data_IF_076521305764
#
_entry.id   IF_076521305764
#
_cell.length_a   1.000
_cell.length_b   1.000
_cell.length_c   1.000
_cell.angle_alpha   90.00
_cell.angle_beta   90.00
_cell.angle_gamma   90.00
#
_symmetry.space_group_name_H-M   'P 1'
#
loop_
_entity.id
_entity.type
_entity.pdbx_description
1 polymer ?
#
# COMPACT_ATOMS: atom_id res chain seq x y z
N UNK A 1 17.45 -47.87 -55.14
CA UNK A 1 18.47 -46.00 -54.45
C UNK A 1 17.74 -45.72 -53.99
N UNK A 2 16.08 -45.42 -54.21
CA UNK A 2 14.85 -44.16 -53.46
C UNK A 2 14.77 -44.57 -52.32
N UNK A 3 14.33 -46.01 -51.75
CA UNK A 3 13.80 -46.21 -50.22
C UNK A 3 15.28 -45.97 -49.36
N UNK A 4 16.61 -45.83 -49.27
CA UNK A 4 17.07 -45.91 -48.39
C UNK A 4 17.77 -44.44 -48.25
N UNK A 5 17.32 -43.57 -49.20
CA UNK A 5 17.64 -41.93 -49.38
C UNK A 5 16.54 -41.41 -48.41
N UNK A 6 15.27 -41.95 -48.28
CA UNK A 6 14.14 -41.28 -47.43
C UNK A 6 14.47 -41.69 -46.15
N UNK A 7 14.75 -43.13 -45.94
CA UNK A 7 14.80 -43.59 -44.42
C UNK A 7 16.04 -42.95 -43.80
N UNK A 8 16.89 -42.25 -44.90
CA UNK A 8 18.63 -41.43 -44.31
C UNK A 8 18.16 -40.14 -44.28
N UNK A 9 17.24 -39.45 -44.82
CA UNK A 9 16.20 -38.13 -44.39
C UNK A 9 15.35 -38.25 -43.27
N UNK A 10 14.47 -39.17 -43.12
CA UNK A 10 13.80 -39.46 -41.82
C UNK A 10 14.66 -39.70 -40.40
N UNK A 11 15.63 -40.36 -40.60
CA UNK A 11 16.42 -40.81 -39.46
C UNK A 11 17.20 -39.02 -38.73
N UNK A 12 17.77 -38.43 -40.44
CA UNK A 12 18.26 -36.98 -40.20
C UNK A 12 17.12 -36.21 -39.57
N UNK A 13 16.72 -36.17 -39.86
CA UNK A 13 15.10 -35.42 -39.42
C UNK A 13 14.35 -35.78 -38.10
N UNK A 14 14.62 -36.97 -37.69
CA UNK A 14 14.24 -37.39 -36.32
C UNK A 14 15.48 -36.84 -35.50
N UNK A 15 16.82 -37.14 -35.96
CA UNK A 15 17.70 -36.39 -35.06
C UNK A 15 18.06 -35.09 -35.07
N UNK A 16 17.56 -34.29 -35.93
CA UNK A 16 17.26 -32.95 -35.62
C UNK A 16 16.40 -32.38 -34.66
N UNK A 17 14.98 -32.99 -34.37
CA UNK A 17 14.18 -33.10 -33.50
C UNK A 17 14.32 -33.18 -32.87
N UNK A 18 15.54 -34.15 -32.11
CA UNK A 18 15.69 -34.45 -30.56
C UNK A 18 17.05 -33.82 -29.98
N UNK A 19 17.83 -33.15 -30.89
CA UNK A 19 19.10 -32.10 -30.69
C UNK A 19 17.92 -30.57 -30.61
N UNK A 20 17.07 -30.17 -31.14
CA UNK A 20 16.40 -29.44 -30.58
C UNK A 20 15.32 -28.99 -29.91
N UNK A 21 15.43 -30.43 -28.84
CA UNK A 21 14.21 -30.61 -27.75
C UNK A 21 14.64 -30.04 -26.06
N UNK A 22 16.41 -30.12 -26.45
CA UNK A 22 16.48 -28.48 -25.54
C UNK A 22 15.74 -27.55 -25.64
N UNK A 23 14.74 -27.37 -25.63
CA UNK A 23 13.74 -26.30 -24.83
C UNK A 23 14.19 -25.53 -23.63
N UNK A 24 14.90 -24.62 -23.84
CA UNK A 24 15.58 -23.98 -22.90
C UNK A 24 14.24 -23.38 -22.10
N UNK A 25 13.49 -24.09 -21.31
CA UNK A 25 13.00 -23.97 -19.81
C UNK A 25 13.80 -23.49 -19.26
N UNK A 26 14.07 -21.81 -19.43
CA UNK A 26 15.12 -21.32 -18.40
C UNK A 26 13.79 -21.55 -16.87
N UNK A 27 14.58 -21.86 -15.90
CA UNK A 27 14.51 -21.80 -15.04
C UNK A 27 14.10 -20.16 -14.43
N UNK A 28 12.78 -19.46 -14.79
CA UNK A 28 12.49 -18.13 -13.91
C UNK A 28 12.54 -18.18 -13.05
N UNK A 29 14.22 -17.90 -12.24
CA UNK A 29 14.58 -17.66 -11.06
C UNK A 29 14.13 -16.73 -10.64
N UNK A 30 12.86 -16.64 -9.36
CA UNK A 30 12.07 -15.73 -9.23
C UNK A 30 12.90 -14.20 -8.65
N UNK A 31 12.42 -13.34 -9.51
CA UNK A 31 13.43 -11.99 -8.83
C UNK A 31 13.27 -11.94 -7.52
N UNK A 32 12.93 -12.56 -6.34
CA UNK A 32 12.26 -12.55 -5.33
C UNK A 32 12.91 -13.84 -4.48
N UNK A 33 13.25 -15.16 -5.24
CA UNK A 33 14.21 -16.31 -4.74
C UNK A 33 15.15 -15.53 -3.64
N UNK A 34 15.62 -16.03 -2.86
CA UNK A 34 15.78 -15.31 -1.56
C UNK A 34 15.96 -14.24 -0.99
N UNK A 35 15.02 -13.60 -1.15
CA UNK A 35 14.11 -12.17 -0.21
C UNK A 35 13.07 -12.85 0.34
N UNK A 36 12.75 -13.94 0.28
CA UNK A 36 11.79 -14.60 1.18
C UNK A 36 12.58 -15.04 2.32
N UNK A 37 13.92 -15.02 2.73
CA UNK A 37 14.53 -15.29 3.41
C UNK A 37 15.30 -14.17 4.87
N UNK A 38 15.62 -13.41 3.76
CA UNK A 38 15.76 -12.06 4.60
C UNK A 38 14.70 -11.72 5.95
N UNK A 39 15.56 -11.38 7.32
CA UNK A 39 14.26 -10.87 8.16
C UNK A 39 13.64 -9.50 7.88
N UNK A 40 12.47 -9.74 8.57
CA UNK A 40 11.66 -8.54 7.94
C UNK A 40 10.81 -8.03 9.49
N UNK A 41 10.94 -6.56 9.52
CA UNK A 41 10.54 -5.71 11.01
C UNK A 41 8.73 -6.11 10.57
N UNK A 42 8.73 -6.62 12.01
CA UNK A 42 7.37 -6.77 11.69
C UNK A 42 6.50 -5.37 12.08
N UNK A 43 6.01 -4.67 11.08
CA UNK A 43 5.19 -3.03 11.19
C UNK A 43 4.33 -2.80 11.70
N UNK A 44 2.84 -3.78 11.72
CA UNK A 44 1.67 -3.80 12.11
C UNK A 44 1.51 -4.68 13.68
N UNK A 45 0.91 -3.81 14.50
CA UNK A 45 0.53 -5.07 15.72
C UNK A 45 -0.95 -5.16 15.65
N UNK A 46 -2.15 -6.33 16.26
CA UNK A 46 -3.07 -6.25 16.17
C UNK A 46 -3.59 -5.71 17.74
N UNK A 47 -4.65 -4.53 17.66
CA UNK A 47 -4.94 -4.20 19.03
C UNK A 47 -6.71 -4.14 18.93
N UNK A 48 -7.14 -5.25 19.43
CA UNK A 48 -8.93 -5.39 19.54
C UNK A 48 -9.13 -5.83 18.23
N UNK A 49 -9.99 -4.98 17.56
CA UNK A 49 -10.16 -5.35 15.79
C UNK A 49 -9.52 -4.73 14.63
N UNK A 50 -9.02 -3.82 15.35
CA UNK A 50 -7.72 -2.58 14.80
C UNK A 50 -6.00 -3.40 14.58
N UNK A 51 -5.64 -2.84 12.90
CA UNK A 51 -3.87 -3.42 12.99
C UNK A 51 -3.14 -1.76 13.24
N UNK A 52 -2.50 -1.48 14.45
CA UNK A 52 -1.90 -0.21 14.70
C UNK A 52 -0.29 -0.21 14.11
N UNK A 53 0.06 0.89 14.38
CA UNK A 53 1.35 1.17 13.88
C UNK A 53 1.25 2.83 14.67
N UNK A 54 2.91 2.67 15.23
CA UNK A 54 2.98 3.69 15.61
C UNK A 54 4.01 4.45 14.85
N UNK A 55 4.16 5.89 14.11
CA UNK A 55 5.25 6.51 13.34
C UNK A 55 5.70 5.49 12.28
N UNK A 56 4.46 5.28 11.30
CA UNK A 56 4.98 4.33 10.51
C UNK A 56 5.36 5.11 9.23
N UNK A 57 6.12 4.87 8.44
CA UNK A 57 6.18 6.00 7.18
C UNK A 57 5.79 5.33 5.49
N UNK A 58 5.00 4.68 5.56
CA UNK A 58 4.20 4.35 4.32
C UNK A 58 2.95 4.98 3.68
N UNK A 59 2.90 5.35 2.90
CA UNK A 59 2.05 6.10 1.92
C UNK A 59 1.24 5.42 1.06
N UNK A 60 0.02 5.63 1.06
CA UNK A 60 -0.84 4.70 -0.06
C UNK A 60 -0.87 3.42 0.05
N UNK A 61 -1.09 2.77 1.26
CA UNK A 61 -0.40 2.12 1.49
C UNK A 61 -1.79 0.25 1.88
N UNK A 62 -2.95 1.32 2.20
CA UNK A 62 -4.12 0.40 2.34
C UNK A 62 -5.10 1.26 1.98
N UNK A 63 -5.95 0.81 1.16
CA UNK A 63 -7.30 1.03 0.32
C UNK A 63 -8.29 1.03 1.43
N UNK A 64 -9.59 1.91 1.61
CA UNK A 64 -10.96 2.07 1.73
C UNK A 64 -11.36 1.70 0.79
N UNK A 65 -12.22 1.09 0.70
CA UNK A 65 -13.39 0.60 -0.59
C UNK A 65 -14.73 1.51 -0.22
N UNK A 66 -15.40 2.10 -0.87
CA UNK A 66 -16.66 3.02 -1.11
C UNK A 66 -17.41 2.12 -1.77
N UNK A 67 -18.21 3.30 -2.47
CA UNK A 67 -19.25 2.67 -3.75
C UNK A 67 -18.45 1.02 -4.73
N UNK A 68 -19.22 1.13 -5.20
CA UNK A 68 -19.48 -0.24 -6.03
C UNK A 68 -18.47 -0.06 -7.47
N UNK A 69 -17.98 1.38 -7.72
CA UNK A 69 -16.97 2.15 -9.18
C UNK A 69 -15.86 1.54 -8.28
N UNK A 70 -14.78 1.80 -9.46
CA UNK A 70 -13.33 2.04 -9.11
C UNK A 70 -12.75 2.86 -8.17
N UNK A 71 -13.47 3.50 -7.58
CA UNK A 71 -13.10 4.74 -6.53
C UNK A 71 -12.78 4.19 -5.00
N UNK A 72 -11.37 4.43 -4.75
CA UNK A 72 -10.85 4.21 -3.70
C UNK A 72 -10.23 5.42 -3.00
N UNK A 73 -10.28 5.43 -1.61
CA UNK A 73 -9.35 6.32 -0.84
C UNK A 73 -8.28 5.62 -0.15
N UNK A 74 -7.14 5.83 -0.81
CA UNK A 74 -5.83 5.07 -0.54
C UNK A 74 -5.39 5.66 0.77
N UNK A 75 -5.21 5.05 1.96
CA UNK A 75 -4.52 5.92 3.12
C UNK A 75 -3.34 5.16 3.58
N UNK A 76 -2.63 6.19 4.69
CA UNK A 76 -1.38 5.60 4.87
C UNK A 76 -1.15 5.53 6.23
N UNK A 77 0.29 5.39 6.73
CA UNK A 77 0.66 5.37 7.94
C UNK A 77 0.78 7.13 8.45
N UNK A 78 0.82 7.65 7.79
CA UNK A 78 1.36 9.40 8.03
C UNK A 78 -0.38 9.77 7.98
N UNK A 79 -1.07 10.99 8.22
CA UNK A 79 -2.23 11.78 7.87
C UNK A 79 -2.19 11.82 6.25
N UNK A 80 -1.99 11.31 5.33
CA UNK A 80 -2.11 11.93 4.05
C UNK A 80 -2.92 10.43 3.53
N UNK A 81 -3.89 11.11 2.15
CA UNK A 81 -4.61 10.10 1.21
C UNK A 81 -4.79 10.64 -0.19
N UNK A 82 -4.70 9.42 -0.47
CA UNK A 82 -4.71 9.70 -2.46
C UNK A 82 -6.56 9.46 -2.62
N UNK A 83 -7.11 10.04 -3.33
CA UNK A 83 -8.21 9.63 -4.02
C UNK A 83 -7.63 8.86 -5.51
N UNK A 84 -8.58 7.77 -5.39
CA UNK A 84 -8.11 6.65 -6.63
C UNK A 84 -9.24 6.33 -6.99
N UNK A 85 -9.26 7.31 -8.80
CA UNK A 85 -10.39 7.10 -9.51
C UNK A 85 -10.12 5.96 -10.61
N UNK A 86 -10.52 5.37 -11.83
CA UNK A 86 -9.63 5.09 -12.38
C UNK A 86 -8.50 5.72 -13.36
N UNK A 87 -7.84 6.84 -12.93
CA UNK A 87 -6.30 7.14 -12.49
C UNK A 87 -6.60 8.28 -11.29
N UNK A 88 -5.58 8.78 -10.79
CA UNK A 88 -5.07 9.28 -9.76
C UNK A 88 -6.14 10.80 -10.20
N UNK A 89 -6.66 10.76 -8.93
CA UNK A 89 -7.37 11.92 -8.70
C UNK A 89 -6.56 12.83 -7.87
N UNK A 90 -5.65 12.88 -7.20
CA UNK A 90 -4.90 13.85 -6.35
C UNK A 90 -4.50 13.08 -4.69
N UNK A 91 -4.11 14.13 -4.17
CA UNK A 91 -3.79 13.61 -2.80
C UNK A 91 -4.48 14.91 -2.10
N UNK A 92 -4.88 14.28 -0.53
CA UNK A 92 -4.89 15.28 0.73
C UNK A 92 -3.94 15.29 1.42
N UNK A 93 -3.20 16.33 1.59
CA UNK A 93 -1.97 15.83 2.89
C UNK A 93 -3.17 17.54 3.80
N UNK A 94 -2.89 17.17 5.39
CA UNK A 94 -3.26 17.85 6.18
C UNK A 94 -2.05 18.55 6.89
N UNK A 95 -2.10 19.82 7.36
CA UNK A 95 -1.41 20.74 8.04
C UNK A 95 -2.03 21.52 9.54
N UNK A 96 -1.56 21.90 10.22
CA UNK A 96 -1.64 22.63 11.06
C UNK A 96 -1.01 24.02 11.73
N UNK A 97 -1.29 25.20 11.63
CA UNK A 97 -1.01 26.36 11.41
C UNK A 97 -1.27 26.94 12.73
N UNK A 98 -0.26 27.73 13.99
CA UNK A 98 -0.12 28.11 14.78
C UNK A 98 0.61 29.43 15.15
N UNK A 99 0.02 30.24 14.74
CA UNK A 99 0.42 31.40 14.74
C UNK A 99 1.77 31.94 13.66
N UNK A 100 3.31 32.09 14.35
CA UNK A 100 4.08 31.66 12.95
C UNK A 100 4.47 30.35 12.42
N UNK A 101 4.33 29.18 13.54
CA UNK A 101 4.69 28.17 13.33
C UNK A 101 3.74 26.87 12.19
N UNK A 102 4.53 26.27 11.28
CA UNK A 102 3.24 25.53 10.54
C UNK A 102 3.64 23.44 10.74
N UNK A 103 3.03 23.01 10.98
CA UNK A 103 3.17 21.92 10.90
C UNK A 103 2.48 20.87 10.03
N UNK A 104 3.60 20.08 8.87
CA UNK A 104 2.68 19.15 8.49
C UNK A 104 2.47 18.28 9.37
N UNK A 105 0.77 17.78 9.23
CA UNK A 105 0.63 16.82 10.41
C UNK A 105 1.43 15.40 9.62
N UNK A 106 1.62 14.69 8.75
CA UNK A 106 2.74 13.74 8.62
C UNK A 106 4.45 13.70 9.24
N UNK A 107 4.40 15.03 9.74
CA UNK A 107 5.87 15.26 10.17
C UNK A 107 5.64 15.47 11.77
N UNK A 108 4.17 14.71 12.40
CA UNK A 108 4.32 14.90 13.46
C UNK A 108 4.63 14.26 14.28
N UNK A 109 5.24 14.94 15.76
CA UNK A 109 6.49 14.10 16.81
C UNK A 109 5.63 12.37 16.93
N UNK A 110 4.41 11.66 16.99
CA UNK A 110 3.92 11.00 17.13
C UNK A 110 2.24 10.63 16.85
N UNK A 111 2.47 9.92 15.44
CA UNK A 111 1.27 9.05 15.19
C UNK A 111 1.38 7.82 15.03
N UNK A 112 -0.05 7.50 15.96
CA UNK A 112 -0.56 6.36 15.55
C UNK A 112 -1.64 5.65 15.00
N UNK A 113 -1.69 5.12 13.79
CA UNK A 113 -2.42 4.93 12.72
C UNK A 113 -3.09 4.05 12.73
N UNK A 114 -4.29 3.89 12.54
CA UNK A 114 -5.14 2.39 13.15
C UNK A 114 -5.88 2.14 12.12
N UNK A 115 -5.93 0.81 11.41
CA UNK A 115 -6.69 0.53 10.33
C UNK A 115 -7.47 -0.42 11.01
N UNK A 116 -9.23 0.20 10.65
CA UNK A 116 -10.11 -0.63 11.65
C UNK A 116 -10.97 -1.25 10.10
N UNK A 117 -11.45 -2.25 10.41
CA UNK A 117 -12.84 -2.46 8.65
C UNK A 117 -13.68 -1.37 8.73
N UNK A 118 -13.39 -1.00 7.34
CA UNK A 118 -14.03 0.40 6.44
C UNK A 118 -13.14 1.67 6.80
N UNK A 119 -12.46 1.93 7.68
CA UNK A 119 -12.12 3.07 8.41
C UNK A 119 -10.25 3.39 8.66
N UNK A 120 -9.95 4.44 8.82
CA UNK A 120 -8.10 4.93 9.11
C UNK A 120 -8.65 5.53 9.90
N UNK A 121 -7.70 5.65 11.06
CA UNK A 121 -8.28 6.63 12.40
C UNK A 121 -6.62 6.55 12.43
N UNK A 122 -6.22 8.08 12.84
CA UNK A 122 -5.29 8.61 13.24
C UNK A 122 -5.41 9.35 14.70
N UNK A 123 -4.38 8.83 16.12
CA UNK A 123 -3.80 9.51 17.20
C UNK A 123 -3.21 10.43 16.65
N UNK A 124 -2.60 11.36 16.87
CA UNK A 124 -1.57 12.54 16.76
C UNK A 124 -1.11 13.00 18.10
N UNK A 125 -0.05 13.21 18.51
CA UNK A 125 0.54 14.30 19.27
C UNK A 125 1.56 14.74 18.95
N UNK A 126 1.57 15.95 19.30
CA UNK A 126 2.85 16.72 18.87
C UNK A 126 2.94 17.93 20.18
N UNK A 127 4.27 18.63 19.61
CA UNK A 127 4.35 19.72 21.07
C UNK A 127 4.02 21.08 20.07
N UNK A 128 3.40 21.17 19.02
CA UNK A 128 2.33 22.21 19.01
C UNK A 128 1.07 22.09 19.32
N UNK A 129 0.09 20.72 19.55
CA UNK A 129 -0.82 20.71 20.28
C UNK A 129 -0.53 21.15 21.86
N UNK A 130 0.74 21.14 22.45
CA UNK A 130 0.27 21.36 23.74
C UNK A 130 0.83 20.34 24.19
N UNK A 131 1.24 19.66 25.62
CA UNK A 131 1.98 19.16 26.22
C UNK A 131 0.92 18.00 26.35
N UNK A 132 -0.34 17.49 26.40
CA UNK A 132 -1.63 16.73 26.57
C UNK A 132 -2.59 17.01 25.57
N UNK A 133 -2.09 17.83 24.16
CA UNK A 133 -2.81 18.07 23.09
C UNK A 133 -2.83 17.03 22.18
N UNK A 134 -3.93 16.77 21.73
CA UNK A 134 -4.62 15.22 20.53
C UNK A 134 -5.14 15.63 19.83
N UNK A 135 -5.06 15.25 18.63
CA UNK A 135 -5.21 15.70 17.27
C UNK A 135 -6.02 14.00 16.91
N UNK A 136 -7.29 13.75 16.64
CA UNK A 136 -7.64 12.54 16.09
C UNK A 136 -8.29 12.77 14.57
N UNK A 137 -7.98 12.03 13.98
CA UNK A 137 -8.97 12.27 12.37
C UNK A 137 -8.92 11.05 11.85
N UNK A 138 -10.29 10.70 11.56
CA UNK A 138 -10.75 9.65 10.83
C UNK A 138 -11.36 9.65 9.85
N UNK A 139 -11.07 9.08 8.67
CA UNK A 139 -11.51 8.76 7.44
C UNK A 139 -12.23 7.85 7.25
N UNK A 140 -13.70 7.70 6.63
CA UNK A 140 -14.09 6.63 5.57
C UNK A 140 -14.63 7.24 4.23
N UNK A 141 -14.38 6.02 3.34
CA UNK A 141 -15.05 5.90 1.84
C UNK A 141 -16.65 5.83 2.11
N UNK A 142 -17.50 6.81 1.32
CA UNK A 142 -18.72 6.65 1.50
C UNK A 142 -19.31 5.56 0.94
N UNK A 143 -20.18 4.94 1.01
CA UNK A 143 -20.71 3.59 0.99
C UNK A 143 -21.10 3.50 -0.58
N UNK A 144 -22.04 4.80 -1.25
CA UNK A 144 -23.12 5.02 -1.79
C UNK A 144 -22.77 6.23 -2.82
N UNK A 145 -21.39 6.73 -3.04
CA UNK A 145 -20.65 7.78 -3.72
C UNK A 145 -19.36 7.79 -3.91
N UNK A 146 -18.71 7.90 -4.82
CA UNK A 146 -17.73 7.98 -5.02
C UNK A 146 -16.41 9.57 -4.23
N UNK A 147 -16.20 9.62 -2.98
CA UNK A 147 -15.96 9.86 -2.21
C UNK A 147 -15.49 9.62 -1.03
N UNK A 148 -15.07 10.52 0.41
CA UNK A 148 -14.64 9.96 1.42
C UNK A 148 -14.90 11.16 2.50
N UNK A 149 -14.75 10.69 3.75
CA UNK A 149 -15.19 11.67 4.64
C UNK A 149 -14.37 11.63 6.08
N UNK A 150 -13.87 13.17 6.26
CA UNK A 150 -13.48 13.18 7.38
C UNK A 150 -13.55 13.83 8.70
N UNK A 151 -13.40 13.19 9.95
CA UNK A 151 -13.85 13.56 11.33
C UNK A 151 -12.27 13.99 11.68
N UNK A 152 -12.40 15.51 12.30
CA UNK A 152 -11.35 15.97 12.60
C UNK A 152 -11.74 15.80 14.24
N UNK A 153 -11.07 15.82 15.48
CA UNK A 153 -11.74 16.02 16.62
C UNK A 153 -10.19 16.35 17.13
N UNK A 154 -10.19 17.61 18.25
CA UNK A 154 -9.40 18.19 19.30
C UNK A 154 -9.68 17.51 20.47
N UNK A 155 -8.48 17.28 21.64
CA UNK A 155 -8.83 17.28 22.78
C UNK A 155 -7.44 17.83 23.11
N UNK A 156 -8.08 18.42 24.37
CA UNK A 156 -7.01 19.09 25.26
C UNK A 156 -6.14 20.02 24.89
N UNK A 157 -6.40 20.82 23.31
CA UNK A 157 -5.54 21.63 22.91
C UNK A 157 -5.12 22.79 23.51
N UNK A 158 -4.27 23.82 23.76
CA UNK A 158 -4.69 25.08 24.35
C UNK A 158 -5.54 26.20 23.35
N UNK A 159 -6.70 27.02 23.91
CA UNK A 159 -7.13 28.19 23.68
C UNK A 159 -6.67 29.03 22.78
#
# INVERSE_FOLDING_TARGET
>A
MRKRKITALCTLFILLCVLSSEALGQPLASLNEGKHTSARKLRYHPDGEDFVIVNGDRKFNRALYGSHSGFRLETSDVPEFALYLPRMGGNLTLGLRLKNRVLSLNHASRIESRYRAGSRIYKITDPILGKNGVLVITALALPDADGAIWKIESKNIPS
#
